data_IF_725979826348
#
_entry.id   IF_725979826348
#
_cell.length_a   1.000
_cell.length_b   1.000
_cell.length_c   1.000
_cell.angle_alpha   90.00
_cell.angle_beta   90.00
_cell.angle_gamma   90.00
#
_symmetry.space_group_name_H-M   'P 1'
#
loop_
_entity.id
_entity.type
_entity.pdbx_description
1 polymer ?
#
# COMPACT_ATOMS: atom_id res chain seq x y z
N UNK A 1 -15.66 9.80 2.89
CA UNK A 1 -14.93 10.57 3.66
C UNK A 1 -13.34 9.97 3.64
N UNK A 2 -12.40 10.33 3.31
CA UNK A 2 -11.30 9.88 3.32
C UNK A 2 -10.54 10.20 4.99
N UNK A 3 -10.02 10.97 5.37
CA UNK A 3 -9.82 10.72 6.71
C UNK A 3 -10.24 10.37 7.84
N UNK A 4 -9.67 9.48 8.36
CA UNK A 4 -9.78 8.93 9.97
C UNK A 4 -9.81 9.65 10.81
N UNK A 5 -10.72 10.10 11.94
CA UNK A 5 -11.12 10.90 12.96
C UNK A 5 -10.84 9.67 13.79
N UNK A 6 -9.91 10.62 15.06
CA UNK A 6 -9.49 9.82 15.90
C UNK A 6 -8.41 8.55 16.11
N UNK A 7 -7.80 8.33 14.89
CA UNK A 7 -6.84 7.37 14.96
C UNK A 7 -5.99 7.73 15.87
N UNK A 8 -5.70 6.60 16.18
CA UNK A 8 -4.92 6.07 17.53
C UNK A 8 -3.56 6.08 16.95
N UNK A 9 -2.74 6.98 17.78
CA UNK A 9 -1.42 7.43 17.85
C UNK A 9 -0.17 6.56 17.80
N UNK A 10 -0.82 5.25 18.38
CA UNK A 10 0.03 4.01 18.61
C UNK A 10 0.33 3.92 17.16
N UNK A 11 -0.95 3.19 16.25
CA UNK A 11 -0.54 2.94 15.19
C UNK A 11 0.28 3.75 14.52
N UNK A 12 0.02 4.94 14.44
CA UNK A 12 1.05 5.71 13.71
C UNK A 12 2.27 5.69 13.90
N UNK A 13 2.73 5.69 14.98
CA UNK A 13 4.08 5.48 15.69
C UNK A 13 4.50 4.40 15.53
N UNK A 14 3.79 3.20 15.12
CA UNK A 14 4.32 1.59 14.96
C UNK A 14 4.72 1.89 13.25
N UNK A 15 4.07 1.85 12.85
CA UNK A 15 3.94 2.22 11.17
C UNK A 15 5.09 3.43 10.99
N UNK A 16 5.76 4.01 11.55
CA UNK A 16 6.76 5.50 11.42
C UNK A 16 7.95 4.63 11.51
N UNK A 17 7.84 4.12 13.11
CA UNK A 17 9.17 3.10 13.08
C UNK A 17 9.61 2.15 12.14
N UNK A 18 8.31 0.94 11.99
CA UNK A 18 8.96 0.21 11.12
C UNK A 18 9.29 0.81 9.89
N UNK A 19 8.94 1.73 9.14
CA UNK A 19 9.27 2.44 7.85
C UNK A 19 10.91 2.92 8.13
N UNK A 20 10.96 3.44 9.63
CA UNK A 20 12.92 4.22 9.69
C UNK A 20 13.69 3.34 9.93
N UNK A 21 13.45 2.18 10.76
CA UNK A 21 13.62 1.01 10.36
C UNK A 21 14.37 -0.19 8.96
N UNK A 22 13.47 -0.42 8.10
CA UNK A 22 13.08 -0.94 7.29
C UNK A 22 13.21 -0.56 5.97
N UNK A 23 13.91 0.55 5.67
CA UNK A 23 13.72 1.51 4.52
C UNK A 23 14.70 1.35 3.81
N UNK A 24 15.09 0.08 3.22
CA UNK A 24 17.00 0.36 2.78
C UNK A 24 16.67 1.10 1.70
N UNK A 25 16.99 2.54 1.26
CA UNK A 25 17.34 3.42 0.52
C UNK A 25 18.07 2.53 -0.55
N UNK A 26 17.54 1.75 -1.78
CA UNK A 26 18.28 1.25 -2.94
C UNK A 26 18.88 -0.05 -2.80
N UNK A 27 18.79 -0.69 -1.51
CA UNK A 27 19.53 -2.27 -1.44
C UNK A 27 18.73 -2.94 -0.42
N UNK A 28 17.79 -3.36 -1.86
CA UNK A 28 16.59 -4.27 -1.20
C UNK A 28 17.57 -5.62 -1.07
N UNK A 29 16.87 -6.57 -0.34
CA UNK A 29 18.16 -7.92 0.26
C UNK A 29 16.77 -8.87 0.00
N UNK A 30 17.20 -9.93 -0.14
CA UNK A 30 16.00 -11.47 -0.03
C UNK A 30 15.22 -11.12 1.53
N UNK A 31 14.62 -11.52 1.47
CA UNK A 31 13.35 -11.30 2.55
C UNK A 31 12.79 -9.95 2.91
N UNK A 32 13.16 -8.72 2.43
CA UNK A 32 12.67 -7.93 3.00
C UNK A 32 11.23 -7.45 1.91
N UNK A 33 11.17 -7.78 0.56
CA UNK A 33 9.80 -7.87 0.24
C UNK A 33 8.79 -8.83 0.77
N UNK A 34 9.14 -9.76 1.56
CA UNK A 34 8.26 -10.81 2.00
C UNK A 34 7.85 -9.76 3.39
N UNK A 35 8.68 -9.38 4.01
CA UNK A 35 8.92 -8.53 5.13
C UNK A 35 7.76 -6.95 5.09
N UNK A 36 8.23 -6.54 4.27
CA UNK A 36 7.48 -5.58 3.65
C UNK A 36 5.67 -5.92 3.49
N UNK A 37 5.37 -6.99 2.76
CA UNK A 37 4.11 -7.42 2.65
C UNK A 37 3.17 -8.14 4.06
N UNK A 38 4.30 -8.53 4.66
CA UNK A 38 3.59 -9.48 6.23
C UNK A 38 3.62 -8.26 7.27
N UNK A 39 4.51 -7.28 7.15
CA UNK A 39 3.85 -5.95 8.57
C UNK A 39 2.65 -5.24 7.93
N UNK A 40 2.75 -5.23 6.74
CA UNK A 40 1.44 -4.05 6.40
C UNK A 40 0.35 -5.12 5.99
N UNK A 41 0.21 -6.29 6.15
CA UNK A 41 -1.24 -7.39 6.47
C UNK A 41 -1.77 -7.33 7.78
N UNK A 42 -0.62 -7.30 8.81
CA UNK A 42 -1.06 -7.64 9.78
C UNK A 42 -1.06 -6.27 10.34
N UNK A 43 -0.63 -5.36 10.52
CA UNK A 43 -0.97 -3.96 10.64
C UNK A 43 -2.29 -3.68 10.07
N UNK A 44 -2.41 -3.66 9.12
CA UNK A 44 -3.53 -3.11 8.28
C UNK A 44 -4.66 -3.76 9.14
N UNK A 45 -4.71 -5.77 9.51
CA UNK A 45 -5.58 -6.29 10.23
C UNK A 45 -6.12 -5.60 11.69
N UNK A 46 -4.88 -5.12 12.52
CA UNK A 46 -5.24 -4.97 13.84
C UNK A 46 -5.77 -3.41 13.59
N UNK A 47 -5.56 -2.42 12.69
CA UNK A 47 -6.15 -1.14 12.47
C UNK A 47 -7.55 -0.96 11.99
N UNK A 48 -7.87 -2.23 11.60
CA UNK A 48 -9.35 -2.11 11.00
C UNK A 48 -10.16 -2.99 11.77
N UNK A 49 -9.69 -3.74 12.79
CA UNK A 49 -9.95 -4.34 14.32
C UNK A 49 -10.48 -3.19 15.43
N UNK A 50 -9.19 -2.25 15.11
CA UNK A 50 -10.31 -0.94 16.02
C UNK A 50 -10.78 0.05 15.11
N UNK A 51 -10.92 -0.02 13.72
CA UNK A 51 -11.73 0.76 12.86
C UNK A 51 -13.54 0.28 13.07
N UNK A 52 -13.16 -0.94 13.12
CA UNK A 52 -14.81 -1.44 12.95
C UNK A 52 -15.14 -1.13 14.90
N UNK A 53 -14.58 -1.60 15.50
CA UNK A 53 -14.75 -0.97 16.53
C UNK A 53 -15.52 0.20 17.06
N UNK A 54 -15.15 1.00 16.25
CA UNK A 54 -15.52 2.39 16.12
C UNK A 54 -17.24 2.56 15.69
N UNK A 55 -17.30 1.70 15.29
CA UNK A 55 -18.33 1.73 14.23
C UNK A 55 -18.47 2.65 13.14
N UNK A 56 -17.03 2.55 12.37
CA UNK A 56 -17.16 3.35 11.08
C UNK A 56 -17.75 2.54 9.81
N UNK A 57 -17.82 3.16 8.77
CA UNK A 57 -18.16 2.64 7.38
C UNK A 57 -17.08 1.72 7.00
N UNK A 58 -17.32 0.48 7.44
CA UNK A 58 -16.28 -0.52 5.93
C UNK A 58 -15.97 -0.19 4.54
N UNK A 59 -17.00 0.63 4.43
CA UNK A 59 -17.23 0.56 2.65
C UNK A 59 -15.72 1.96 2.28
N UNK A 60 -15.28 2.50 3.05
CA UNK A 60 -14.77 3.41 2.73
C UNK A 60 -13.58 2.76 2.84
N UNK A 61 -13.32 1.54 3.40
CA UNK A 61 -11.73 0.90 3.23
C UNK A 61 -11.49 -0.78 2.62
N UNK A 62 -12.69 -0.69 2.11
CA UNK A 62 -13.05 -2.21 1.05
C UNK A 62 -11.51 -1.72 -0.22
N UNK A 63 -10.81 -2.70 -0.20
CA UNK A 63 -9.85 -3.36 -1.53
C UNK A 63 -10.17 -2.12 -2.37
N UNK A 64 -9.39 -1.31 -3.11
CA UNK A 64 -9.09 -1.06 -4.58
C UNK A 64 -9.02 -2.01 -5.37
N UNK A 65 -9.98 -2.36 -6.57
CA UNK A 65 -10.17 -3.78 -7.79
C UNK A 65 -8.81 -2.88 -8.57
N UNK A 66 -8.45 -1.93 -8.63
CA UNK A 66 -7.14 -1.72 -9.69
C UNK A 66 -6.96 -0.10 -9.32
N UNK A 67 -5.44 0.11 -9.28
CA UNK A 67 -4.94 1.40 -9.01
C UNK A 67 -6.10 2.31 -9.95
N UNK A 68 -6.56 3.68 -9.06
CA UNK A 68 -7.50 4.50 -9.33
C UNK A 68 -7.18 4.82 -11.04
N UNK A 69 -8.04 5.18 -12.27
CA UNK A 69 -8.11 5.88 -13.15
C UNK A 69 -7.53 7.42 -13.32
N UNK A 70 -7.56 8.02 -12.08
CA UNK A 70 -7.47 9.44 -11.60
C UNK A 70 -6.14 9.56 -11.88
N UNK A 71 -5.44 8.40 -10.69
CA UNK A 71 -3.86 8.30 -10.42
C UNK A 71 -3.15 7.82 -11.53
N UNK A 72 -3.64 7.01 -12.36
CA UNK A 72 -3.23 7.06 -13.75
C UNK A 72 -3.23 7.79 -14.95
N UNK A 73 -4.31 8.85 -14.73
CA UNK A 73 -4.43 10.07 -15.40
C UNK A 73 -3.40 11.26 -15.48
N UNK A 74 -2.48 11.26 -13.92
CA UNK A 74 -1.87 12.14 -13.45
C UNK A 74 -0.26 11.97 -14.22
N UNK A 75 0.25 13.16 -14.78
CA UNK A 75 1.79 13.43 -15.30
C UNK A 75 2.22 12.42 -14.88
N UNK A 76 2.42 11.94 -13.02
CA UNK A 76 3.87 11.68 -12.66
C UNK A 76 3.40 9.80 -12.98
N UNK A 77 2.45 9.32 -13.66
CA UNK A 77 2.39 8.41 -14.08
C UNK A 77 3.13 8.06 -15.26
N UNK A 78 4.64 7.40 -15.16
CA UNK A 78 4.86 7.16 -16.05
C UNK A 78 4.68 5.98 -16.82
N UNK A 79 5.57 5.35 -17.80
CA UNK A 79 5.38 3.85 -18.39
C UNK A 79 5.90 3.49 -17.74
N UNK A 80 6.52 3.41 -16.74
CA UNK A 80 7.07 2.30 -15.95
C UNK A 80 6.37 2.06 -15.06
N UNK A 81 5.92 2.95 -14.47
CA UNK A 81 4.82 2.41 -13.60
C UNK A 81 3.45 1.79 -14.24
N UNK A 82 3.31 1.86 -15.32
CA UNK A 82 2.20 1.63 -16.06
C UNK A 82 2.33 -0.31 -16.63
N UNK A 83 3.76 -0.51 -16.64
CA UNK A 83 4.54 -1.58 -17.09
C UNK A 83 4.13 -2.05 -15.98
N UNK A 84 5.04 -1.85 -14.79
CA UNK A 84 4.78 -2.09 -12.99
C UNK A 84 3.40 -3.12 -12.86
N UNK A 85 2.62 -2.53 -12.98
CA UNK A 85 1.06 -2.59 -12.60
C UNK A 85 0.65 -3.74 -13.15
N UNK A 86 0.36 -3.20 -14.79
CA UNK A 86 0.50 -4.29 -15.51
C UNK A 86 1.24 -6.20 -15.51
N UNK A 87 2.19 -5.56 -15.05
CA UNK A 87 2.80 -7.20 -14.80
C UNK A 87 1.66 -8.07 -13.81
N UNK A 88 2.05 -6.94 -12.93
CA UNK A 88 1.42 -7.58 -11.75
C UNK A 88 -0.12 -7.97 -11.91
N UNK A 89 -0.69 -7.23 -12.30
CA UNK A 89 -1.90 -7.68 -13.05
C UNK A 89 -2.40 -8.58 -13.48
N UNK A 90 -1.71 -9.17 -14.71
CA UNK A 90 -1.81 -9.66 -15.80
C UNK A 90 -0.84 -10.90 -15.81
N UNK A 91 0.20 -10.82 -15.18
CA UNK A 91 1.14 -11.89 -15.09
C UNK A 91 1.44 -12.07 -13.40
N UNK A 92 0.20 -12.69 -12.38
CA UNK A 92 1.40 -12.56 -11.46
C UNK A 92 1.86 -14.53 -10.82
N UNK A 93 1.95 -14.74 -11.38
CA UNK A 93 2.61 -15.86 -11.67
C UNK A 93 4.17 -15.89 -12.62
N UNK A 94 4.58 -14.69 -12.74
CA UNK A 94 6.32 -13.57 -12.86
C UNK A 94 6.62 -14.02 -12.07
N UNK A 95 6.36 -13.80 -10.75
CA UNK A 95 6.78 -13.38 -9.37
C UNK A 95 6.94 -15.12 -9.06
N UNK A 96 8.15 -15.49 -8.34
CA UNK A 96 8.29 -16.79 -7.39
C UNK A 96 7.78 -16.92 -6.27
N UNK A 97 7.63 -15.91 -5.79
CA UNK A 97 7.26 -15.18 -4.27
C UNK A 97 6.60 -14.35 -4.24
N UNK A 98 5.77 -14.15 -2.91
CA UNK A 98 6.12 -12.99 -2.01
C UNK A 98 7.00 -11.80 -1.80
N UNK A 99 8.06 -12.46 -1.49
CA UNK A 99 9.56 -11.97 -1.70
C UNK A 99 9.37 -11.35 -2.44
N UNK A 100 9.76 -11.98 -4.22
CA UNK A 100 9.68 -11.14 -5.54
C UNK A 100 9.09 -10.01 -6.02
N UNK A 101 7.51 -10.47 -5.62
CA UNK A 101 6.46 -9.43 -5.50
C UNK A 101 6.84 -7.82 -4.60
N UNK A 102 7.30 -8.15 -3.06
CA UNK A 102 6.96 -7.28 -2.72
C UNK A 102 8.40 -6.36 -2.66
N UNK A 103 9.55 -7.07 -3.13
CA UNK A 103 10.52 -6.50 -3.83
C UNK A 103 10.29 -5.04 -4.70
N UNK A 104 9.95 -6.25 -5.98
CA UNK A 104 9.24 -5.54 -7.05
C UNK A 104 8.66 -4.32 -7.29
N UNK A 105 7.58 -4.10 -5.45
CA UNK A 105 6.60 -2.97 -5.83
C UNK A 105 7.41 -1.56 -4.87
N UNK A 106 8.92 -1.83 -4.51
CA UNK A 106 9.42 -0.86 -3.79
C UNK A 106 10.44 -0.80 -4.79
N UNK A 107 11.11 -1.46 -5.66
CA UNK A 107 12.27 -1.57 -6.95
C UNK A 107 12.03 -0.42 -7.79
N UNK A 108 10.46 -0.73 -8.25
CA UNK A 108 10.19 0.21 -9.57
C UNK A 108 9.19 1.37 -8.72
N UNK A 109 9.19 1.75 -7.66
CA UNK A 109 8.93 2.84 -6.82
C UNK A 109 7.21 2.80 -7.30
N UNK A 110 6.67 1.81 -7.42
CA UNK A 110 5.22 2.06 -7.66
C UNK A 110 4.19 2.20 -6.66
N UNK A 111 4.69 1.42 -5.41
CA UNK A 111 4.29 1.11 -4.00
C UNK A 111 4.15 2.99 -3.68
N UNK A 112 5.34 4.16 -3.67
CA UNK A 112 5.48 4.95 -3.35
C UNK A 112 4.95 6.19 -4.20
N UNK A 113 4.73 5.73 -6.10
CA UNK A 113 4.29 6.42 -6.71
C UNK A 113 2.44 6.65 -6.42
N UNK A 114 1.82 5.49 -6.00
CA UNK A 114 0.20 5.25 -5.59
C UNK A 114 0.29 6.46 -4.49
N UNK A 115 0.87 6.21 -3.35
CA UNK A 115 1.07 7.08 -2.16
C UNK A 115 1.04 8.72 -2.53
N UNK A 116 2.13 9.11 -3.59
CA UNK A 116 2.87 10.57 -3.78
C UNK A 116 1.66 10.94 -4.83
N UNK A 117 0.91 10.30 -5.91
CA UNK A 117 -0.08 10.94 -7.17
C UNK A 117 -1.37 10.76 -6.03
N UNK A 118 -1.58 9.76 -5.55
CA UNK A 118 -2.72 9.66 -4.70
C UNK A 118 -3.26 10.76 -4.01
N UNK A 119 -2.32 11.37 -3.33
CA UNK A 119 -2.27 12.40 -1.98
C UNK A 119 -2.68 13.72 -3.06
N UNK A 120 -2.23 13.84 -4.07
CA UNK A 120 -2.46 14.87 -4.85
C UNK A 120 -4.11 14.96 -5.59
N UNK A 121 -3.74 13.68 -6.52
CA UNK A 121 -5.22 13.50 -6.93
C UNK A 121 -6.66 13.34 -6.27
N UNK A 122 -6.33 13.05 -4.59
CA UNK A 122 -7.62 13.12 -3.80
C UNK A 122 -7.41 14.15 -3.09
N UNK A 123 -6.44 15.54 -3.18
CA UNK A 123 -6.17 16.56 -1.93
C UNK A 123 -6.59 15.81 -0.54
N UNK A 124 -5.82 14.50 -0.60
CA UNK A 124 -5.52 14.07 0.95
C UNK A 124 -4.54 14.22 0.92
N UNK A 125 -3.57 15.08 1.90
CA UNK A 125 -1.90 15.10 2.09
C UNK A 125 -1.28 13.87 2.83
N UNK A 126 -2.61 13.32 3.67
CA UNK A 126 -1.82 12.60 4.75
C UNK A 126 -1.44 10.89 4.05
N UNK A 127 -2.34 10.67 3.07
CA UNK A 127 -1.85 9.79 2.25
C UNK A 127 -0.35 9.57 1.39
N UNK A 128 -0.01 10.86 1.28
CA UNK A 128 1.39 10.88 0.88
C UNK A 128 2.70 11.02 1.61
N UNK A 129 2.29 10.98 3.12
CA UNK A 129 3.36 10.84 4.52
C UNK A 129 3.61 9.75 5.46
N UNK A 130 4.09 8.85 5.18
CA UNK A 130 4.66 7.97 5.32
C UNK A 130 4.40 7.99 7.05
N UNK A 131 4.12 9.01 8.12
CA UNK A 131 4.18 9.14 9.50
C UNK A 131 2.44 9.15 9.66
N UNK A 132 1.26 9.46 8.75
CA UNK A 132 0.05 9.87 8.06
C UNK A 132 -0.77 8.93 7.69
N UNK A 133 -0.18 7.97 6.74
CA UNK A 133 -0.77 7.49 5.90
C UNK A 133 -1.58 6.48 6.69
N UNK A 134 -1.72 5.43 7.32
CA UNK A 134 -2.40 5.17 7.90
C UNK A 134 -4.01 5.50 8.05
N UNK A 135 -4.01 6.81 9.40
CA UNK A 135 -4.82 7.65 9.12
C UNK A 135 -5.66 8.02 7.65
N UNK A 136 -5.69 7.76 6.82
CA UNK A 136 -6.20 7.64 5.38
C UNK A 136 -6.83 6.51 4.89
N UNK A 137 -8.14 6.79 4.94
CA UNK A 137 -8.95 5.63 4.20
C UNK A 137 -8.26 4.98 2.50
N UNK A 138 -7.46 5.95 2.10
CA UNK A 138 -6.74 5.47 0.97
C UNK A 138 -5.77 4.74 1.63
N UNK A 139 -5.20 4.55 2.49
CA UNK A 139 -4.07 3.56 2.90
C UNK A 139 -4.42 1.78 2.86
N UNK A 140 -5.84 1.64 3.28
CA UNK A 140 -6.28 0.78 3.80
C UNK A 140 -7.18 0.23 1.80
N UNK A 141 -7.23 1.13 1.31
CA UNK A 141 -7.93 0.57 -0.02
C UNK A 141 -6.52 0.44 -1.17
N UNK A 142 -5.77 1.11 -0.81
CA UNK A 142 -4.46 0.86 -1.73
C UNK A 142 -3.52 -0.39 -1.23
N UNK A 143 -3.46 -1.01 -0.09
CA UNK A 143 -2.82 -1.76 0.90
C UNK A 143 -3.30 -3.25 0.81
N UNK A 144 -4.46 -3.20 0.61
CA UNK A 144 -5.89 -4.13 0.69
C UNK A 144 -5.57 -4.60 -0.86
N UNK A 145 -5.74 -4.04 -1.64
CA UNK A 145 -5.27 -3.89 -3.57
C UNK A 145 -4.24 -4.98 -3.47
N UNK A 146 -2.56 -4.48 -2.53
CA UNK A 146 -1.33 -5.09 -2.91
C UNK A 146 -1.48 -6.43 -2.04
N UNK A 147 -2.51 -6.41 -1.43
CA UNK A 147 -2.48 -7.77 -0.29
C UNK A 147 -3.54 -9.03 -1.32
N UNK A 148 -4.08 -8.48 -1.78
CA UNK A 148 -4.96 -9.27 -3.36
C UNK A 148 -4.12 -9.56 -4.45
N UNK A 149 -3.20 -8.92 -4.62
CA UNK A 149 -2.05 -9.14 -5.56
C UNK A 149 -1.10 -10.14 -5.00
N UNK A 150 -0.97 -10.00 -3.79
CA UNK A 150 0.25 -11.29 -2.96
C UNK A 150 -0.34 -12.59 -2.68
N UNK A 151 -1.93 -12.25 -2.44
CA UNK A 151 -2.70 -13.54 -2.55
C UNK A 151 -2.92 -14.16 -3.86
N UNK A 152 -2.97 -13.74 -4.66
CA UNK A 152 -2.66 -14.19 -6.22
C UNK A 152 -1.20 -14.86 -6.77
N UNK A 153 -0.53 -14.07 -6.16
CA UNK A 153 0.94 -15.06 -6.21
C UNK A 153 0.97 -16.36 -5.32
N UNK A 154 0.10 -15.86 -4.37
CA UNK A 154 0.37 -17.41 -3.20
C UNK A 154 -0.89 -18.29 -4.16
N UNK A 155 -1.63 -18.43 -4.66
CA UNK A 155 -2.25 -19.39 -5.42
C UNK A 155 -1.30 -19.63 -7.08
N UNK A 156 -0.86 -18.72 -7.55
CA UNK A 156 -0.17 -19.17 -8.59
C UNK A 156 0.91 -20.66 -8.90
#
# INVERSE_FOLDING_TARGET
>A
MTRISNFPEHFIREHETWHHEHMNMGNLRAGDGIEFLSFHREFMERCLEWYNSQGLNLDWVEPWRAVPNQIKRHPGWTRELEEAENRIRSNPSSFRSGDELGRFLQETSLHDAVHVLGSEVFDEPDFGRISLSPRSTLFYNWHRLIDNWWRSVERG
#
